data_IF_611398152429
#
_entry.id   IF_611398152429
#
_cell.length_a   1.000
_cell.length_b   1.000
_cell.length_c   1.000
_cell.angle_alpha   90.00
_cell.angle_beta   90.00
_cell.angle_gamma   90.00
#
_symmetry.space_group_name_H-M   'P 1'
#
loop_
_entity.id
_entity.type
_entity.pdbx_description
1 polymer ?
#
# COMPACT_ATOMS: atom_id res chain seq x y z
N UNK A 1 -10.89 -9.04 -16.72
CA UNK A 1 -10.86 -7.74 -16.57
C UNK A 1 -9.42 -7.07 -15.64
N UNK A 2 -9.62 -6.04 -16.06
CA UNK A 2 -8.42 -4.83 -15.24
C UNK A 2 -9.33 -4.15 -13.97
N UNK A 3 -9.60 -4.40 -12.81
CA UNK A 3 -10.59 -3.57 -11.83
C UNK A 3 -9.63 -3.38 -10.67
N UNK A 4 -8.28 -2.74 -11.53
CA UNK A 4 -7.17 -1.48 -9.95
C UNK A 4 -7.95 -0.43 -9.85
N UNK A 5 -8.36 -0.28 -8.63
CA UNK A 5 -9.00 1.22 -8.08
C UNK A 5 -7.64 2.05 -8.09
N UNK A 6 -7.01 2.87 -7.93
CA UNK A 6 -6.23 3.73 -7.46
C UNK A 6 -7.11 5.46 -6.56
N UNK A 7 -6.41 5.25 -5.48
CA UNK A 7 -7.10 6.72 -4.98
C UNK A 7 -5.89 7.20 -4.22
N UNK A 8 -5.92 8.55 -3.52
CA UNK A 8 -4.76 9.06 -3.01
C UNK A 8 -5.05 9.15 -1.69
N UNK A 9 -3.89 8.70 -0.78
CA UNK A 9 -3.57 8.42 0.90
C UNK A 9 -2.49 9.63 1.13
N UNK A 10 -3.28 10.30 2.25
CA UNK A 10 -2.15 11.34 3.36
C UNK A 10 -1.70 10.56 4.35
N UNK A 11 -0.54 10.44 4.14
CA UNK A 11 0.41 9.65 5.66
C UNK A 11 0.64 10.95 6.19
N UNK A 12 -0.41 11.16 7.44
CA UNK A 12 0.05 11.87 8.64
C UNK A 12 0.67 11.25 9.78
N UNK A 13 2.02 11.44 9.72
CA UNK A 13 3.19 10.97 10.79
C UNK A 13 3.73 12.00 11.72
N UNK A 14 3.07 11.76 13.00
CA UNK A 14 3.93 12.89 13.59
C UNK A 14 5.81 12.37 14.01
N UNK A 15 6.26 13.22 14.27
CA UNK A 15 7.87 12.76 14.63
C UNK A 15 8.15 12.35 15.77
N UNK A 16 7.26 12.25 16.53
CA UNK A 16 7.56 11.84 18.17
C UNK A 16 6.68 10.83 18.63
N UNK A 17 5.80 10.37 17.95
CA UNK A 17 5.09 8.81 17.10
C UNK A 17 6.06 7.89 17.72
N UNK A 18 5.76 6.74 18.48
CA UNK A 18 6.66 5.52 18.91
C UNK A 18 5.96 4.68 17.43
N UNK A 19 6.46 3.51 16.99
CA UNK A 19 6.38 3.05 15.79
C UNK A 19 4.81 2.46 16.13
N UNK A 20 4.68 1.56 17.23
CA UNK A 20 2.81 1.15 17.28
C UNK A 20 2.04 2.05 17.23
N UNK A 21 2.32 3.46 17.71
CA UNK A 21 1.21 4.80 17.66
C UNK A 21 1.26 4.97 15.83
N UNK A 22 2.26 5.27 15.34
CA UNK A 22 2.30 5.21 14.03
C UNK A 22 2.26 4.42 12.94
N UNK A 23 1.89 2.99 13.52
CA UNK A 23 1.37 1.83 12.72
C UNK A 23 -0.30 2.17 13.23
N UNK A 24 -0.97 1.86 14.05
CA UNK A 24 -2.02 2.51 14.92
C UNK A 24 -2.65 3.56 13.93
N UNK A 25 -2.15 4.39 13.51
CA UNK A 25 -2.50 5.91 12.88
C UNK A 25 -2.62 5.44 11.52
N UNK A 26 -1.79 4.82 10.68
CA UNK A 26 -1.50 4.64 9.33
C UNK A 26 -3.20 3.51 9.23
N UNK A 27 -3.20 2.91 10.11
CA UNK A 27 -4.23 1.44 10.34
C UNK A 27 -5.85 2.53 9.99
N UNK A 28 -6.17 3.00 11.01
CA UNK A 28 -6.73 4.16 11.30
C UNK A 28 -7.56 4.96 9.82
N UNK A 29 -6.51 5.65 9.81
CA UNK A 29 -6.50 6.52 8.61
C UNK A 29 -6.63 6.12 7.35
N UNK A 30 -6.50 4.44 6.66
CA UNK A 30 -6.79 3.71 6.05
C UNK A 30 -8.12 3.10 6.14
N UNK A 31 -8.83 3.11 7.68
CA UNK A 31 -10.31 2.35 7.82
C UNK A 31 -11.19 3.46 7.53
N UNK A 32 -10.82 4.37 7.80
CA UNK A 32 -12.12 5.59 7.31
C UNK A 32 -12.19 5.65 5.80
N UNK A 33 -11.53 5.13 4.90
CA UNK A 33 -11.45 5.49 3.34
C UNK A 33 -12.32 4.61 3.03
N UNK A 34 -13.77 5.07 2.63
CA UNK A 34 -14.85 4.14 1.88
C UNK A 34 -14.69 3.19 1.33
N UNK A 35 -15.28 2.07 1.36
CA UNK A 35 -15.05 0.86 0.03
C UNK A 35 -13.75 0.52 -0.55
N UNK A 36 -12.56 1.07 0.50
CA UNK A 36 -11.17 1.12 -0.46
C UNK A 36 -10.91 2.19 -1.31
N UNK A 37 -11.50 3.39 -1.40
CA UNK A 37 -11.10 4.10 -1.91
C UNK A 37 -12.01 3.61 -3.51
N UNK A 38 -12.80 2.99 -4.22
CA UNK A 38 -13.41 2.99 -5.44
C UNK A 38 -14.32 3.95 -6.29
N UNK A 39 -14.66 5.23 -5.30
CA UNK A 39 -15.48 6.29 -5.59
C UNK A 39 -14.31 7.02 -6.23
N UNK A 40 -13.72 7.70 -5.45
CA UNK A 40 -12.21 8.52 -5.70
C UNK A 40 -12.47 8.12 -7.54
N UNK A 41 -12.10 7.10 -8.36
CA UNK A 41 -11.75 7.17 -9.35
C UNK A 41 -13.63 7.20 -10.13
N UNK A 42 -14.27 6.84 -9.30
CA UNK A 42 -15.95 7.11 -10.00
C UNK A 42 -16.13 8.81 -10.32
N UNK A 43 -15.81 9.32 -9.40
CA UNK A 43 -16.20 10.68 -9.43
C UNK A 43 -15.39 11.63 -9.92
N UNK A 44 -13.99 11.27 -10.30
CA UNK A 44 -13.22 12.09 -10.61
C UNK A 44 -13.15 11.57 -12.41
N UNK A 45 -13.15 10.73 -12.84
CA UNK A 45 -13.36 10.48 -13.90
C UNK A 45 -14.58 9.55 -14.56
N UNK A 46 -15.48 9.51 -13.84
CA UNK A 46 -16.93 8.90 -14.33
C UNK A 46 -18.51 9.91 -13.90
N UNK A 47 -17.95 11.18 -13.18
CA UNK A 47 -19.27 11.57 -12.85
C UNK A 47 -19.05 13.46 -13.03
N UNK A 48 -20.23 13.95 -13.43
CA UNK A 48 -20.17 15.58 -13.65
C UNK A 48 -20.01 16.07 -12.26
N UNK A 49 -19.47 15.75 -10.96
CA UNK A 49 -19.33 16.01 -9.77
C UNK A 49 -18.85 17.50 -10.03
N UNK A 50 -18.89 18.38 -9.44
CA UNK A 50 -18.45 20.07 -9.76
C UNK A 50 -16.99 20.37 -9.23
N UNK A 51 -17.18 19.58 -7.75
CA UNK A 51 -15.73 19.48 -7.60
C UNK A 51 -14.78 18.53 -8.00
N UNK A 52 -15.13 17.85 -8.94
CA UNK A 52 -14.41 16.81 -9.15
C UNK A 52 -12.65 17.12 -9.69
N UNK A 53 -12.83 18.43 -10.61
CA UNK A 53 -11.66 19.23 -10.69
C UNK A 53 -10.65 19.65 -9.90
N UNK A 54 -11.42 19.72 -8.62
CA UNK A 54 -10.91 20.48 -7.57
C UNK A 54 -9.86 19.29 -6.87
N UNK A 55 -10.04 18.33 -6.80
CA UNK A 55 -9.01 16.90 -6.68
C UNK A 55 -7.89 16.60 -7.42
N UNK A 56 -7.19 18.12 -6.77
CA UNK A 56 -5.37 18.22 -7.97
C UNK A 56 -4.70 17.54 -7.08
N UNK A 57 -4.92 16.51 -6.22
CA UNK A 57 -3.74 15.85 -5.72
C UNK A 57 -2.67 15.22 -6.80
N UNK A 58 -1.47 15.55 -6.77
CA UNK A 58 -0.43 15.05 -7.15
C UNK A 58 0.17 14.23 -6.69
N UNK A 59 -0.05 12.77 -6.58
CA UNK A 59 0.58 11.44 -5.50
C UNK A 59 1.98 11.61 -6.53
N UNK A 60 3.48 11.65 -5.80
CA UNK A 60 4.79 11.14 -6.16
C UNK A 60 4.91 9.81 -6.13
N UNK A 61 4.43 9.12 -4.99
CA UNK A 61 4.76 7.65 -4.86
C UNK A 61 3.34 6.97 -5.32
N UNK A 62 3.47 5.96 -5.97
CA UNK A 62 2.51 4.96 -6.37
C UNK A 62 2.71 3.88 -5.10
N UNK A 63 1.88 3.43 -4.33
CA UNK A 63 2.27 1.95 -4.11
C UNK A 63 1.00 1.01 -4.41
N UNK A 64 1.41 -0.02 -4.78
CA UNK A 64 0.60 -1.09 -5.01
C UNK A 64 1.07 -2.61 -4.28
N UNK A 65 0.57 -3.47 -3.63
CA UNK A 65 0.49 -5.00 -3.16
C UNK A 65 -0.38 -5.84 -4.09
N UNK A 66 0.03 -6.68 -4.18
CA UNK A 66 -0.61 -7.93 -5.26
C UNK A 66 -0.51 -8.82 -4.65
N UNK A 67 -0.58 -9.51 -3.40
CA UNK A 67 -1.06 -10.24 -2.55
C UNK A 67 -0.10 -11.22 -2.30
N UNK A 68 -0.49 -12.11 -1.99
CA UNK A 68 0.58 -13.72 -1.97
C UNK A 68 0.32 -14.28 -3.31
N UNK A 69 1.41 -15.19 -4.05
CA UNK A 69 1.44 -15.47 -5.13
C UNK A 69 1.22 -17.29 -4.56
N UNK A 70 2.14 -17.69 -3.72
CA UNK A 70 2.18 -18.81 -3.31
C UNK A 70 0.96 -19.34 -3.32
N UNK A 71 -0.15 -19.45 -2.56
CA UNK A 71 -1.24 -20.03 -2.42
C UNK A 71 -1.91 -21.02 -3.20
N UNK A 72 -2.24 -19.98 -4.46
CA UNK A 72 -2.45 -20.18 -5.71
C UNK A 72 -1.97 -21.66 -6.77
N UNK A 73 -0.41 -21.50 -6.27
CA UNK A 73 0.37 -22.09 -7.22
C UNK A 73 0.90 -23.85 -6.79
N UNK A 74 0.59 -23.65 -5.10
CA UNK A 74 0.63 -24.48 -4.18
C UNK A 74 0.02 -25.88 -4.53
N UNK A 75 -1.27 -25.60 -4.69
CA UNK A 75 -2.58 -26.23 -4.79
C UNK A 75 -2.86 -26.73 -6.68
N UNK A 76 -2.20 -26.40 -7.66
CA UNK A 76 -2.06 -26.59 -8.83
C UNK A 76 -1.17 -27.46 -9.73
N UNK A 77 -1.41 -28.56 -10.79
CA UNK A 77 -0.10 -29.32 -11.94
C UNK A 77 0.82 -28.45 -12.18
N UNK A 78 0.85 -27.19 -11.68
CA UNK A 78 2.12 -26.22 -12.59
C UNK A 78 2.91 -25.01 -11.56
N UNK A 79 4.00 -25.02 -12.05
CA UNK A 79 4.58 -24.31 -11.29
C UNK A 79 5.56 -22.76 -11.72
N UNK A 80 5.73 -22.55 -11.22
CA UNK A 80 6.66 -20.84 -11.35
C UNK A 80 7.99 -21.33 -12.35
N UNK A 81 8.04 -20.85 -13.29
CA UNK A 81 9.28 -21.36 -14.23
C UNK A 81 10.35 -20.09 -13.46
N UNK A 82 11.22 -21.17 -13.75
CA UNK A 82 12.46 -20.21 -12.80
C UNK A 82 13.35 -19.20 -14.07
N UNK A 83 12.87 -19.07 -15.45
CA UNK A 83 13.45 -18.13 -16.22
C UNK A 83 12.24 -16.95 -15.94
N UNK A 84 12.99 -15.84 -16.39
CA UNK A 84 12.70 -14.64 -16.66
C UNK A 84 11.25 -14.24 -17.64
N UNK A 85 10.38 -13.75 -17.04
CA UNK A 85 9.65 -13.01 -18.58
C UNK A 85 9.46 -12.65 -19.21
N UNK A 86 10.89 -11.69 -19.68
CA UNK A 86 11.35 -10.77 -19.84
C UNK A 86 10.54 -9.40 -19.46
N UNK A 87 10.83 -8.78 -19.98
CA UNK A 87 10.40 -6.59 -19.85
C UNK A 87 8.89 -7.43 -20.12
N UNK A 88 8.06 -6.35 -19.48
CA UNK A 88 6.86 -6.27 -19.77
C UNK A 88 6.47 -4.80 -20.22
N UNK A 89 7.36 -4.15 -20.29
CA UNK A 89 7.32 -2.77 -20.77
C UNK A 89 8.29 -2.26 -21.70
N UNK A 90 8.44 -0.94 -22.43
CA UNK A 90 9.44 -0.68 -23.05
C UNK A 90 10.26 -0.02 -22.30
N UNK A 91 11.80 0.09 -22.24
CA UNK A 91 12.59 0.67 -21.78
C UNK A 91 12.92 2.38 -21.59
N UNK A 92 11.79 3.10 -22.53
CA UNK A 92 11.84 4.40 -22.46
C UNK A 92 10.37 4.74 -21.92
N UNK A 93 9.39 3.94 -21.46
CA UNK A 93 8.18 4.24 -21.30
C UNK A 93 8.08 5.54 -19.75
N UNK A 94 7.40 6.33 -20.48
CA UNK A 94 7.65 7.64 -19.47
C UNK A 94 6.79 7.25 -18.11
N UNK A 95 7.55 7.34 -16.57
CA UNK A 95 6.99 7.00 -15.53
C UNK A 95 5.71 8.40 -15.60
N UNK A 96 4.88 6.95 -14.72
CA UNK A 96 3.52 8.25 -14.59
C UNK A 96 3.67 8.73 -13.19
N UNK A 97 4.82 8.33 -12.04
CA UNK A 97 4.69 8.29 -10.90
C UNK A 97 6.31 8.79 -10.39
N UNK A 98 6.63 9.52 -9.55
CA UNK A 98 8.29 9.72 -8.96
C UNK A 98 8.77 8.11 -9.20
N UNK A 99 7.71 7.79 -8.14
CA UNK A 99 8.57 6.14 -7.21
C UNK A 99 7.21 5.70 -7.63
N UNK A 100 6.90 4.36 -8.04
CA UNK A 100 6.66 3.20 -8.05
C UNK A 100 6.83 2.01 -7.44
N UNK A 101 6.12 1.95 -6.26
CA UNK A 101 6.12 0.86 -5.20
C UNK A 101 5.48 -0.53 -5.28
N UNK A 102 5.84 -1.89 -6.20
CA UNK A 102 5.11 -2.86 -5.98
C UNK A 102 5.40 -4.00 -5.21
N UNK A 103 4.91 -4.85 -5.23
CA UNK A 103 4.89 -5.48 -3.25
C UNK A 103 3.81 -6.49 -3.93
N UNK A 104 4.63 -7.69 -3.31
CA UNK A 104 3.98 -8.91 -3.47
C UNK A 104 5.33 -10.48 -2.01
N UNK A 105 4.41 -11.31 -2.00
CA UNK A 105 5.11 -12.37 -1.51
C UNK A 105 5.24 -13.83 -2.56
N UNK A 106 6.07 -13.98 -2.76
CA UNK A 106 6.57 -15.08 -3.07
C UNK A 106 7.50 -16.08 -2.74
N UNK A 107 7.51 -17.13 -2.64
CA UNK A 107 8.02 -18.59 -1.96
C UNK A 107 8.16 -18.32 -0.55
N UNK A 108 7.25 -17.37 0.20
CA UNK A 108 7.04 -17.21 1.71
C UNK A 108 7.91 -15.83 2.13
N UNK A 109 8.51 -14.95 0.75
CA UNK A 109 9.11 -14.11 1.29
C UNK A 109 8.34 -12.58 0.41
N UNK A 110 8.55 -11.55 1.46
CA UNK A 110 7.83 -10.33 0.69
C UNK A 110 9.53 -9.73 -0.27
N UNK A 111 8.45 -9.31 -1.64
CA UNK A 111 9.80 -9.04 -2.60
C UNK A 111 9.04 -7.63 -2.91
N UNK A 112 9.85 -6.45 -2.98
CA UNK A 112 9.61 -5.09 -3.17
C UNK A 112 10.02 -4.07 -4.29
N UNK A 113 9.63 -4.63 -5.30
CA UNK A 113 10.36 -3.40 -6.59
C UNK A 113 10.14 -1.87 -6.56
N UNK A 114 10.99 -1.03 -6.20
CA UNK A 114 10.95 0.19 -6.33
C UNK A 114 10.93 0.69 -7.48
N UNK A 115 10.74 1.14 -8.26
CA UNK A 115 10.74 1.78 -9.94
C UNK A 115 10.44 3.45 -9.98
N UNK A 116 11.84 3.54 -10.56
CA UNK A 116 12.33 5.20 -10.34
C UNK A 116 12.51 5.97 -12.00
N UNK A 117 13.11 7.29 -11.74
CA UNK A 117 13.70 8.03 -13.02
C UNK A 117 15.52 7.43 -12.50
N UNK A 118 16.43 7.43 -13.50
CA UNK A 118 17.66 7.52 -12.82
C UNK A 118 18.48 8.80 -13.84
N UNK A 119 17.41 9.53 -14.42
CA UNK A 119 17.18 11.08 -14.52
C UNK A 119 17.27 11.33 -13.26
N UNK A 120 16.40 11.11 -12.71
CA UNK A 120 16.21 12.09 -11.17
C UNK A 120 17.08 11.63 -10.30
N UNK A 121 16.78 10.49 -10.49
CA UNK A 121 17.28 9.86 -8.69
C UNK A 121 19.05 8.88 -8.85
N UNK A 122 19.75 9.55 -8.24
CA UNK A 122 21.07 8.23 -8.15
C UNK A 122 20.45 7.29 -7.78
N UNK A 123 21.41 6.11 -8.45
CA UNK A 123 20.84 4.65 -8.03
C UNK A 123 21.49 4.28 -6.68
N UNK A 124 22.70 4.97 -5.75
CA UNK A 124 23.08 5.00 -4.84
C UNK A 124 21.97 5.40 -3.44
N UNK A 125 21.47 6.52 -4.34
CA UNK A 125 20.51 7.21 -2.98
C UNK A 125 18.95 6.09 -3.10
N UNK A 126 19.01 5.25 -3.65
CA UNK A 126 17.54 4.56 -3.80
C UNK A 126 17.91 3.16 -3.02
N UNK A 127 19.31 2.70 -3.19
CA UNK A 127 19.41 1.43 -2.87
C UNK A 127 19.47 1.86 -0.94
N UNK A 128 20.26 2.66 -0.86
CA UNK A 128 19.95 3.45 0.89
C UNK A 128 18.64 3.64 1.30
N UNK A 129 17.63 4.14 0.58
CA UNK A 129 16.51 4.15 0.70
C UNK A 129 15.86 2.62 0.69
N UNK A 130 15.94 1.84 -0.40
CA UNK A 130 15.55 0.67 -0.31
C UNK A 130 15.63 -0.39 0.90
N UNK A 131 17.04 -0.52 1.10
CA UNK A 131 18.02 -0.84 2.38
C UNK A 131 17.43 -0.35 3.80
N UNK A 132 17.25 1.31 4.21
CA UNK A 132 16.38 1.53 5.02
C UNK A 132 14.66 1.25 4.91
N UNK A 133 14.29 1.31 3.90
CA UNK A 133 12.59 0.54 3.93
C UNK A 133 12.83 -0.97 4.53
N UNK A 134 13.76 -2.00 4.11
CA UNK A 134 14.07 -3.40 4.67
C UNK A 134 14.01 -3.28 5.84
N UNK A 135 15.10 -2.33 6.45
CA UNK A 135 15.49 -2.53 7.93
C UNK A 135 14.33 -2.30 8.70
N UNK A 136 13.37 -0.81 8.55
CA UNK A 136 12.20 -0.69 9.13
C UNK A 136 11.57 -1.55 9.39
N UNK A 137 11.07 -2.68 7.88
CA UNK A 137 9.63 -3.26 7.67
C UNK A 137 10.73 -4.83 8.82
N UNK A 138 11.54 -5.18 9.24
CA UNK A 138 12.27 -6.02 10.18
C UNK A 138 12.09 -5.66 11.58
N UNK A 139 12.63 -4.34 11.61
CA UNK A 139 12.30 -3.87 13.29
C UNK A 139 11.28 -3.56 13.80
N UNK A 140 10.41 -3.40 12.60
CA UNK A 140 8.56 -3.38 13.09
C UNK A 140 8.45 -4.80 13.73
N UNK A 141 9.37 -5.34 13.80
CA UNK A 141 8.54 -7.17 14.18
C UNK A 141 8.89 -7.64 15.02
N UNK A 142 10.03 -7.38 16.23
CA UNK A 142 10.54 -8.22 17.54
C UNK A 142 9.37 -7.91 18.49
N UNK A 143 8.31 -7.24 18.46
CA UNK A 143 7.11 -7.09 19.57
C UNK A 143 5.62 -7.32 19.40
N UNK A 144 5.38 -8.31 18.25
CA UNK A 144 4.15 -8.67 17.66
C UNK A 144 3.77 -10.17 18.53
N UNK A 145 4.02 -10.38 20.28
CA UNK A 145 3.35 -11.16 20.87
C UNK A 145 2.19 -11.85 20.74
N UNK A 146 1.87 -13.10 20.94
CA UNK A 146 0.86 -13.71 20.64
C UNK A 146 -0.49 -12.93 21.54
N UNK A 147 -0.35 -11.76 22.40
CA UNK A 147 -0.81 -11.51 23.49
C UNK A 147 -1.76 -10.18 22.18
N UNK A 148 -1.49 -9.75 21.74
CA UNK A 148 -2.15 -8.77 20.65
C UNK A 148 -3.77 -9.51 20.99
N UNK A 149 -4.45 -9.73 21.69
CA UNK A 149 -5.73 -10.36 21.38
C UNK A 149 -6.27 -8.46 20.85
N UNK A 150 -6.97 -8.95 19.76
CA UNK A 150 -8.07 -8.23 19.26
C UNK A 150 -8.19 -6.99 20.02
N UNK A 151 -6.79 -6.13 19.92
CA UNK A 151 -7.06 -4.34 20.20
C UNK A 151 -8.54 -4.26 19.18
N UNK A 152 -9.68 -3.69 19.68
CA UNK A 152 -10.74 -3.66 19.35
C UNK A 152 -10.53 -1.64 19.07
N UNK A 153 -10.42 -1.43 17.63
CA UNK A 153 -10.30 0.04 17.74
C UNK A 153 -12.04 0.39 17.81
N UNK A 154 -12.13 1.32 18.02
CA UNK A 154 -13.78 1.74 18.70
C UNK A 154 -14.59 2.08 17.01
N UNK A 155 -13.90 1.71 15.70
CA UNK A 155 -14.61 1.04 14.70
C UNK A 155 -15.02 -0.49 14.84
N UNK A 156 -14.52 -1.19 15.73
CA UNK A 156 -14.92 -2.26 15.62
C UNK A 156 -16.27 -2.51 16.23
N UNK A 157 -16.25 -1.55 17.75
CA UNK A 157 -17.11 -2.01 18.88
C UNK A 157 -18.24 -1.37 17.93
N UNK A 158 -18.43 -0.32 17.14
CA UNK A 158 -19.85 -0.01 16.35
C UNK A 158 -20.35 -0.89 15.22
N UNK A 159 -20.02 -1.98 15.10
CA UNK A 159 -20.65 -2.98 14.61
C UNK A 159 -21.19 -4.05 15.49
N UNK A 160 -21.28 -4.10 17.05
CA UNK A 160 -22.78 -4.41 17.87
C UNK A 160 -23.19 -3.25 18.30
N UNK A 161 -24.08 -2.79 17.80
CA UNK A 161 -25.45 -2.64 17.68
C UNK A 161 -25.69 -1.26 19.06
N UNK A 162 -24.93 -0.32 19.61
CA UNK A 162 -24.86 0.45 21.09
C UNK A 162 -24.55 2.10 20.32
N UNK A 163 -25.77 2.80 20.28
CA UNK A 163 -25.46 4.60 19.97
C UNK A 163 -24.97 5.12 20.86
N UNK A 164 -24.03 6.14 20.90
CA UNK A 164 -23.55 6.76 21.68
C UNK A 164 -24.85 8.23 22.05
N UNK A 165 -25.69 7.81 22.44
CA UNK A 165 -26.47 8.72 23.61
C UNK A 165 -26.68 7.89 25.10
N UNK A 166 -26.09 7.89 25.76
CA UNK A 166 -25.81 8.08 27.39
C UNK A 166 -24.66 7.77 28.03
N UNK A 167 -23.68 9.02 27.95
CA UNK A 167 -22.92 9.51 28.69
C UNK A 167 -22.88 11.21 28.11
#
# INVERSE_FOLDING_TARGET
GWFTSLYPVSLQIKADQDIPERIKTVKENLRQIPRKGIGYGLIKYLSDHPKAHEWTGHPEIRFNYLGQFDQDVRNGRMEVSPYSSGKTARDNRPLTYTLDINGMISDGRLSLAISYCGKQYQRETMEARAHFLKSSLQQGNPHWDAEDQILLTPGQISLKGITIGEL
#
